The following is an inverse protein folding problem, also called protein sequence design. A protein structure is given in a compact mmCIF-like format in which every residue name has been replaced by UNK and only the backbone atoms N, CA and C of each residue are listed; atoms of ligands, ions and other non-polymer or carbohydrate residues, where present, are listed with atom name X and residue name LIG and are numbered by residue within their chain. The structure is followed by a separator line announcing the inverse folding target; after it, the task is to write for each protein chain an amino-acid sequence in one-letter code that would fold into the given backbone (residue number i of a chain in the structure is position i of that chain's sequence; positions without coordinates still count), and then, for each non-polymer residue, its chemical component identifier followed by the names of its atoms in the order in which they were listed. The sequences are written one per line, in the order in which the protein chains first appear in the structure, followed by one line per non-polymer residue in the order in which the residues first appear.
data_IF_271856770600
#
_entry.id   IF_271856770600
#
_cell.length_a   1.000
_cell.length_b   1.000
_cell.length_c   1.000
_cell.angle_alpha   90.00
_cell.angle_beta   90.00
_cell.angle_gamma   90.00
#
_symmetry.space_group_name_H-M   'P 1'
#
loop_
_entity.id
_entity.type
_entity.pdbx_description
1 polymer ?
#
# COMPACT_ATOMS: atom_id res chain seq x y z
N UNK A 1 -5.39 -3.75 12.86
CA UNK A 1 -4.58 -3.35 12.05
C UNK A 1 -2.94 -3.68 12.51
N UNK A 2 -2.57 -3.69 10.83
CA UNK A 2 -0.99 -3.84 11.37
C UNK A 2 -0.41 -2.92 11.46
N UNK A 3 0.95 -2.88 12.49
CA UNK A 3 2.15 -2.20 12.86
C UNK A 3 3.15 -1.67 12.12
N UNK A 4 3.64 -0.54 11.46
CA UNK A 4 4.48 0.18 10.78
C UNK A 4 5.71 0.34 11.34
N UNK A 5 6.07 -0.09 12.64
CA UNK A 5 7.42 -0.29 12.96
C UNK A 5 7.67 -1.94 12.97
N UNK A 6 6.70 -2.74 12.93
CA UNK A 6 7.13 -4.22 12.47
C UNK A 6 7.10 -4.69 11.45
N UNK A 7 8.36 -4.90 10.79
CA UNK A 7 8.86 -6.08 9.92
C UNK A 7 8.03 -6.99 9.12
N UNK A 8 7.61 -7.45 9.52
CA UNK A 8 6.61 -8.67 9.28
C UNK A 8 5.33 -8.18 8.86
N UNK A 9 4.33 -6.84 9.55
CA UNK A 9 3.32 -6.79 9.31
C UNK A 9 3.57 -5.55 8.01
N UNK A 10 4.82 -4.56 7.77
CA UNK A 10 4.91 -4.12 6.81
C UNK A 10 5.27 -4.90 5.41
N UNK A 11 5.40 -6.16 5.56
CA UNK A 11 5.63 -7.65 4.14
C UNK A 11 4.28 -7.84 3.97
N UNK A 12 3.25 -8.38 5.05
CA UNK A 12 2.42 -8.42 4.88
C UNK A 12 1.35 -7.38 4.07
N UNK A 13 1.51 -6.35 5.12
CA UNK A 13 0.37 -5.22 3.95
C UNK A 13 1.29 -4.88 2.80
N UNK A 14 2.45 -5.11 1.89
CA UNK A 14 2.97 -4.87 1.04
C UNK A 14 2.39 -5.93 -0.11
N UNK A 15 2.52 -6.81 0.69
CA UNK A 15 2.04 -8.47 -0.04
C UNK A 15 0.71 -8.24 -0.56
N UNK A 16 -0.63 -8.04 0.39
CA UNK A 16 -1.67 -7.48 0.05
C UNK A 16 -2.17 -6.63 -1.32
N UNK A 17 -1.34 -5.63 -0.97
CA UNK A 17 -1.50 -4.64 -1.64
C UNK A 17 -0.98 -5.05 -3.47
N UNK A 18 0.01 -5.31 -2.96
CA UNK A 18 0.63 -5.95 -4.46
C UNK A 18 -0.61 -6.83 -5.15
N UNK A 19 -1.08 -8.03 -4.67
CA UNK A 19 -2.21 -9.48 -4.67
C UNK A 19 -3.30 -8.28 -5.08
N UNK A 20 -3.71 -7.34 -4.73
CA UNK A 20 -4.70 -6.56 -5.30
C UNK A 20 -4.85 -5.50 -6.55
N UNK A 21 -3.27 -5.46 -6.46
CA UNK A 21 -2.84 -4.56 -8.02
C UNK A 21 -2.95 -5.87 -9.12
N UNK A 22 -2.20 -6.96 -8.88
CA UNK A 22 -1.95 -8.12 -9.88
C UNK A 22 -3.69 -8.33 -10.32
N UNK A 23 -4.52 -8.83 -9.07
CA UNK A 23 -6.23 -9.47 -9.61
C UNK A 23 -6.64 -7.74 -10.30
N UNK A 24 -6.15 -6.41 -10.22
CA UNK A 24 -6.88 -5.54 -10.41
C UNK A 24 -6.14 -4.40 -11.22
N UNK A 25 -6.21 -4.50 -12.55
CA UNK A 25 -4.55 -3.67 -13.23
C UNK A 25 -5.17 -1.79 -12.85
N UNK A 26 -6.34 -1.82 -13.12
CA UNK A 26 -6.93 -0.17 -12.85
C UNK A 26 -6.39 0.44 -11.38
N UNK A 27 -6.52 -0.63 -10.77
CA UNK A 27 -6.30 0.26 -8.94
C UNK A 27 -4.57 0.01 -9.14
N UNK A 28 -3.61 -0.77 -9.74
CA UNK A 28 -2.26 -0.44 -9.78
C UNK A 28 -1.73 0.63 -10.59
N UNK A 29 -2.57 1.48 -11.72
CA UNK A 29 -2.96 2.43 -12.44
C UNK A 29 -3.38 4.05 -11.80
N UNK A 30 -4.27 3.40 -10.85
CA UNK A 30 -4.71 4.57 -9.92
C UNK A 30 -3.05 4.75 -8.73
N UNK A 31 -2.92 3.80 -8.25
CA UNK A 31 -1.67 4.14 -7.33
C UNK A 31 -0.36 4.81 -7.79
N UNK A 32 -0.04 4.90 -9.14
CA UNK A 32 1.08 5.22 -9.75
C UNK A 32 0.72 6.83 -10.04
N UNK A 33 -0.47 7.01 -10.34
CA UNK A 33 -0.61 8.39 -10.28
C UNK A 33 -0.96 9.73 -9.51
N UNK A 34 -1.33 8.84 -8.03
CA UNK A 34 -1.73 9.36 -6.60
C UNK A 34 -1.00 8.92 -5.38
N UNK A 35 -0.56 9.69 -4.38
CA UNK A 35 -0.26 8.95 -3.36
C UNK A 35 -0.64 9.35 -2.06
N UNK A 36 -2.36 9.78 -2.63
CA UNK A 36 -2.83 9.75 -1.41
C UNK A 36 -3.54 8.47 -1.28
N UNK A 37 -3.98 7.95 -2.97
CA UNK A 37 -4.63 6.75 -3.01
C UNK A 37 -3.85 5.92 -2.73
N UNK A 38 -2.28 5.86 -2.96
CA UNK A 38 -1.28 4.69 -2.63
C UNK A 38 -1.87 4.98 -1.13
N UNK A 39 -1.45 5.79 -0.41
CA UNK A 39 -1.68 5.36 1.12
C UNK A 39 -2.98 5.27 1.92
N UNK A 40 -4.01 5.16 0.84
CA UNK A 40 -5.40 4.83 1.30
C UNK A 40 -5.46 3.46 1.13
N UNK A 41 -4.43 2.69 -0.35
CA UNK A 41 -4.03 1.40 -0.63
C UNK A 41 -3.99 0.55 0.61
N UNK A 42 -2.81 0.87 1.14
CA UNK A 42 -2.19 0.14 2.24
C UNK A 42 -2.90 0.68 3.58
N UNK A 43 -3.85 1.40 3.95
CA UNK A 43 -4.76 1.90 5.40
C UNK A 43 -6.04 0.80 4.75
N UNK A 44 -6.19 0.98 3.89
CA UNK A 44 -7.36 -0.17 3.37
C UNK A 44 -7.40 -2.18 3.07
N UNK A 45 -6.24 -1.84 1.88
CA UNK A 45 -6.49 -3.37 1.62
C UNK A 45 -4.53 -3.80 2.16
N UNK A 46 -3.95 -3.10 2.55
CA UNK A 46 -2.82 -3.52 3.64
C UNK A 46 -2.89 -2.79 5.27
N UNK A 47 -4.06 -2.57 5.54
CA UNK A 47 -4.47 -2.48 7.09
C UNK A 47 -3.51 -2.35 7.71
N UNK A 48 -2.80 -1.54 7.27
CA UNK A 48 -1.56 -0.64 8.03
C UNK A 48 -1.25 0.73 7.85
N UNK A 49 -1.59 1.88 8.61
CA UNK A 49 -1.39 2.92 8.22
C UNK A 49 0.23 3.36 8.13
N UNK A 50 0.47 4.37 6.89
CA UNK A 50 1.81 4.84 6.70
C UNK A 50 1.46 6.35 7.55
N UNK A 51 3.11 6.26 8.28
CA UNK A 51 3.41 7.35 8.80
C UNK A 51 3.37 8.89 7.44
N UNK A 52 3.37 10.07 8.39
CA UNK A 52 3.04 11.17 7.59
C UNK A 52 4.25 11.70 6.90
N UNK A 53 5.43 11.20 7.86
CA UNK A 53 6.74 11.29 7.47
C UNK A 53 7.25 10.46 6.47
N UNK A 54 6.81 9.34 5.99
CA UNK A 54 6.49 7.89 5.07
C UNK A 54 6.26 8.79 3.87
N UNK A 55 6.81 8.20 2.82
CA UNK A 55 5.70 8.45 1.35
C UNK A 55 6.01 7.06 0.75
N UNK A 56 4.66 7.08 0.24
CA UNK A 56 4.79 5.10 -0.46
C UNK A 56 4.72 5.80 -1.99
N UNK A 57 5.59 4.78 -2.61
CA UNK A 57 5.81 5.15 -3.83
C UNK A 57 5.76 3.54 -4.98
N UNK A 58 4.78 3.68 -6.05
CA UNK A 58 4.95 2.74 -6.33
C UNK A 58 5.85 3.24 -8.29
N UNK A 59 6.63 2.09 -8.38
CA UNK A 59 7.11 2.03 -9.81
C UNK A 59 6.95 1.05 -10.72
N UNK A 60 6.37 1.46 -11.91
CA UNK A 60 5.48 0.76 -13.08
C UNK A 60 6.99 -0.68 -13.48
#
# INVERSE_FOLDING_TARGET
MRKWNNPDDKKAACTAVLKKIMSDKSFGAKCLESDDFARKAFQTIGEIEVPEDAKVVFLP
#
